data_IF_440923731756
#
_entry.id   IF_440923731756
#
_cell.length_a   1.000
_cell.length_b   1.000
_cell.length_c   1.000
_cell.angle_alpha   90.00
_cell.angle_beta   90.00
_cell.angle_gamma   90.00
#
_symmetry.space_group_name_H-M   'P 1'
#
loop_
_entity.id
_entity.type
_entity.pdbx_description
1 polymer ?
#
# COMPACT_ATOMS: atom_id res chain seq x y z
N UNK A 1 -118.67 -1.28 30.78
CA UNK A 1 -117.58 -1.30 31.42
C UNK A 1 -117.49 -2.70 32.25
N UNK A 2 -116.87 -3.80 31.72
CA UNK A 2 -117.64 -5.42 32.68
C UNK A 2 -116.03 -5.12 33.34
N UNK A 3 -116.29 -5.16 34.92
CA UNK A 3 -115.38 -5.33 35.42
C UNK A 3 -114.63 -6.81 35.29
N UNK A 4 -113.55 -7.05 34.66
CA UNK A 4 -113.37 -8.53 35.20
C UNK A 4 -112.17 -8.97 36.38
N UNK A 5 -113.61 -10.11 37.52
CA UNK A 5 -113.20 -10.59 38.23
C UNK A 5 -112.03 -11.52 38.01
N UNK A 6 -110.82 -10.91 38.34
CA UNK A 6 -109.62 -12.20 38.10
C UNK A 6 -109.86 -12.70 39.74
N UNK A 7 -110.06 -14.12 39.51
CA UNK A 7 -109.63 -14.88 40.56
C UNK A 7 -108.94 -14.64 40.94
N UNK A 8 -108.80 -14.97 42.48
CA UNK A 8 -107.43 -14.43 43.58
C UNK A 8 -106.23 -16.07 43.24
N UNK A 9 -106.96 -16.82 42.38
CA UNK A 9 -106.00 -18.09 41.36
C UNK A 9 -105.34 -17.47 40.64
N UNK A 10 -105.67 -16.55 39.75
CA UNK A 10 -105.10 -15.93 38.88
C UNK A 10 -104.06 -15.34 39.61
N UNK A 11 -104.15 -14.47 40.13
CA UNK A 11 -103.03 -13.88 40.92
C UNK A 11 -102.05 -14.27 41.87
N UNK A 12 -102.19 -15.63 41.93
CA UNK A 12 -101.29 -16.56 42.50
C UNK A 12 -100.33 -17.00 41.87
N UNK A 13 -100.81 -17.28 40.63
CA UNK A 13 -100.25 -18.20 38.96
C UNK A 13 -99.28 -17.11 38.52
N UNK A 14 -99.91 -15.58 38.32
CA UNK A 14 -98.95 -14.77 38.45
C UNK A 14 -97.86 -14.46 38.50
N UNK A 15 -97.63 -14.85 40.39
CA UNK A 15 -96.64 -14.08 41.38
C UNK A 15 -96.02 -15.83 41.13
N UNK A 16 -96.33 -16.47 41.04
CA UNK A 16 -95.59 -17.59 41.41
C UNK A 16 -94.51 -18.09 40.06
N UNK A 17 -95.10 -17.65 38.51
CA UNK A 17 -94.44 -17.59 37.42
C UNK A 17 -93.37 -16.19 37.50
N UNK A 18 -93.94 -14.90 37.95
CA UNK A 18 -92.94 -14.13 38.45
C UNK A 18 -91.66 -14.71 39.71
N UNK A 19 -92.06 -14.56 40.28
CA UNK A 19 -90.48 -15.92 41.23
C UNK A 19 -89.79 -16.87 40.73
N UNK A 20 -90.56 -17.39 39.25
CA UNK A 20 -89.88 -18.51 38.74
C UNK A 20 -88.80 -17.74 37.80
N UNK A 21 -89.33 -17.38 37.13
CA UNK A 21 -88.75 -16.41 36.02
C UNK A 21 -87.80 -15.49 37.11
N UNK A 22 -88.21 -14.65 38.00
CA UNK A 22 -86.79 -13.78 39.13
C UNK A 22 -85.89 -15.23 39.44
N UNK A 23 -86.16 -16.32 39.88
CA UNK A 23 -85.05 -17.12 40.08
C UNK A 23 -84.47 -17.89 38.97
N UNK A 24 -84.66 -17.71 37.78
CA UNK A 24 -84.36 -18.05 36.50
C UNK A 24 -83.28 -17.17 36.25
N UNK A 25 -83.58 -15.98 35.81
CA UNK A 25 -82.83 -14.72 35.89
C UNK A 25 -81.42 -14.40 37.01
N UNK A 26 -81.98 -14.82 38.10
CA UNK A 26 -80.95 -14.77 39.29
C UNK A 26 -79.86 -16.05 39.34
N UNK A 27 -80.65 -17.17 38.49
CA UNK A 27 -79.90 -18.27 38.75
C UNK A 27 -78.89 -18.42 37.13
N UNK A 28 -78.78 -17.10 36.92
CA UNK A 28 -78.12 -16.99 35.47
C UNK A 28 -76.55 -17.74 35.90
N UNK A 29 -75.87 -18.61 35.10
CA UNK A 29 -74.71 -19.24 35.59
C UNK A 29 -73.54 -18.63 35.27
N UNK A 30 -72.63 -18.10 36.25
CA UNK A 30 -71.88 -17.90 36.20
C UNK A 30 -70.80 -18.62 35.38
N UNK A 31 -70.61 -18.31 33.96
CA UNK A 31 -69.85 -19.10 33.29
C UNK A 31 -68.57 -18.50 34.06
N UNK A 32 -68.13 -19.96 34.56
CA UNK A 32 -66.94 -20.14 34.34
C UNK A 32 -66.16 -20.20 33.45
N UNK A 33 -64.99 -18.80 33.02
CA UNK A 33 -63.96 -18.69 32.22
C UNK A 33 -63.10 -20.08 32.12
N UNK A 34 -63.41 -20.84 31.39
CA UNK A 34 -62.76 -22.36 31.55
C UNK A 34 -61.25 -21.51 31.21
N UNK A 35 -60.38 -21.05 31.53
CA UNK A 35 -58.96 -20.51 31.77
C UNK A 35 -57.73 -21.92 30.95
N UNK A 36 -57.99 -21.75 29.73
CA UNK A 36 -57.63 -23.02 29.03
C UNK A 36 -55.97 -22.58 29.12
N UNK A 37 -54.80 -23.26 29.36
CA UNK A 37 -53.85 -23.03 29.94
C UNK A 37 -53.28 -24.06 28.54
N UNK A 38 -52.53 -23.18 27.68
CA UNK A 38 -51.37 -23.88 26.74
C UNK A 38 -49.95 -24.63 27.78
N UNK A 39 -50.19 -25.32 27.56
CA UNK A 39 -49.18 -26.50 27.63
C UNK A 39 -48.33 -26.33 26.97
N UNK A 40 -46.64 -26.04 27.18
CA UNK A 40 -46.16 -25.70 25.82
C UNK A 40 -44.59 -26.35 26.70
N UNK A 41 -44.36 -27.89 26.12
CA UNK A 41 -43.29 -28.46 26.34
C UNK A 41 -42.30 -27.56 26.47
N UNK A 42 -41.33 -27.56 27.68
CA UNK A 42 -40.05 -26.70 27.55
C UNK A 42 -39.06 -27.70 27.24
N UNK A 43 -38.78 -27.03 25.65
CA UNK A 43 -37.90 -28.04 24.79
C UNK A 43 -36.21 -27.50 25.67
N UNK A 44 -34.97 -28.13 25.59
CA UNK A 44 -33.58 -27.63 25.73
C UNK A 44 -33.44 -27.49 24.65
N UNK A 45 -33.44 -26.33 23.73
CA UNK A 45 -32.82 -25.85 22.67
C UNK A 45 -31.21 -25.38 23.12
N UNK A 46 -30.09 -25.39 22.04
CA UNK A 46 -28.94 -25.04 22.19
C UNK A 46 -28.87 -23.72 21.44
N UNK A 47 -28.77 -22.51 22.31
CA UNK A 47 -28.72 -21.35 21.35
C UNK A 47 -27.32 -20.90 21.14
N UNK A 48 -27.11 -21.16 19.59
CA UNK A 48 -25.68 -20.52 18.91
C UNK A 48 -25.74 -19.21 18.90
N UNK A 49 -24.95 -18.51 19.68
CA UNK A 49 -24.70 -16.92 19.34
C UNK A 49 -23.31 -17.17 18.40
N UNK A 50 -23.82 -16.97 17.12
CA UNK A 50 -22.54 -16.29 16.05
C UNK A 50 -22.45 -15.34 16.05
N UNK A 51 -21.50 -14.39 17.06
CA UNK A 51 -20.46 -13.04 16.70
C UNK A 51 -19.59 -13.49 15.08
N UNK A 52 -20.49 -12.49 14.65
CA UNK A 52 -19.23 -12.28 13.04
C UNK A 52 -18.76 -10.96 13.12
N UNK A 53 -17.15 -11.25 13.50
CA UNK A 53 -16.70 -9.74 13.08
C UNK A 53 -15.67 -9.79 11.74
N UNK A 54 -15.80 -8.85 11.37
CA UNK A 54 -15.15 -8.46 9.82
C UNK A 54 -13.83 -7.97 10.16
N UNK A 55 -12.99 -7.79 9.78
CA UNK A 55 -11.57 -7.09 9.57
C UNK A 55 -10.38 -7.49 8.91
N UNK A 56 -9.40 -6.09 8.22
CA UNK A 56 -8.93 -6.56 7.12
C UNK A 56 -6.99 -6.81 8.16
N UNK A 57 -6.33 -7.85 6.94
CA UNK A 57 -5.68 -8.37 7.74
C UNK A 57 -4.41 -7.65 6.93
N UNK A 58 -3.22 -6.67 7.70
CA UNK A 58 -2.58 -6.00 7.38
C UNK A 58 -1.27 -6.80 7.66
N UNK A 59 -0.33 -6.59 6.56
CA UNK A 59 1.21 -7.13 7.40
C UNK A 59 1.73 -5.94 8.40
N UNK A 60 2.55 -6.69 9.18
CA UNK A 60 2.96 -5.87 10.44
C UNK A 60 4.36 -5.29 9.64
N UNK A 61 4.77 -5.37 8.74
CA UNK A 61 6.13 -4.81 7.98
C UNK A 61 5.85 -5.11 6.14
N UNK A 62 5.82 -3.65 6.02
CA UNK A 62 5.20 -3.65 3.87
C UNK A 62 6.22 -2.62 3.86
N UNK A 63 7.31 -2.93 2.66
CA UNK A 63 8.10 -2.05 2.24
C UNK A 63 7.39 -2.09 1.26
N UNK A 64 7.45 -0.36 0.52
CA UNK A 64 6.98 -0.13 -0.89
C UNK A 64 7.91 -0.15 -1.82
N UNK A 65 8.52 -0.19 -2.99
CA UNK A 65 9.90 -0.81 -3.81
C UNK A 65 9.39 0.22 -4.79
N UNK A 66 9.76 1.41 -5.19
CA UNK A 66 9.90 2.24 -6.39
C UNK A 66 11.58 2.43 -7.19
N UNK A 67 11.53 3.36 -7.90
CA UNK A 67 12.67 3.49 -8.70
C UNK A 67 12.65 5.22 -8.70
N UNK A 68 14.43 4.97 -8.42
CA UNK A 68 14.85 6.59 -8.53
C UNK A 68 14.95 7.15 -9.90
N UNK A 69 15.20 6.40 -10.87
CA UNK A 69 15.11 6.72 -11.94
C UNK A 69 14.18 6.49 -13.24
N UNK A 70 13.91 7.60 -14.59
CA UNK A 70 12.59 7.40 -15.48
C UNK A 70 13.43 6.67 -16.41
N UNK A 71 11.95 5.53 -16.41
CA UNK A 71 12.56 4.91 -17.66
C UNK A 71 11.40 3.96 -18.26
N UNK A 72 11.10 3.31 -19.14
CA UNK A 72 10.50 2.08 -19.41
C UNK A 72 10.47 1.10 -18.83
N UNK A 73 9.89 -0.26 -17.94
CA UNK A 73 9.61 -0.96 -17.63
C UNK A 73 10.51 -2.07 -18.87
N UNK A 74 10.92 -2.66 -18.82
CA UNK A 74 11.82 -3.59 -19.83
C UNK A 74 11.38 -5.47 -19.62
N UNK A 75 11.32 -5.57 -18.09
CA UNK A 75 11.26 -6.80 -18.03
C UNK A 75 10.62 -6.75 -16.41
N UNK A 76 9.92 -7.88 -16.25
CA UNK A 76 9.28 -7.65 -14.63
C UNK A 76 9.62 -9.38 -14.51
N UNK A 77 10.57 -10.12 -13.12
CA UNK A 77 10.99 -11.07 -12.84
C UNK A 77 9.75 -11.44 -11.72
N UNK A 78 8.81 -11.11 -11.56
CA UNK A 78 8.22 -11.55 -9.92
C UNK A 78 6.70 -10.71 -10.63
N UNK A 79 5.35 -11.60 -10.21
CA UNK A 79 4.25 -11.41 -10.35
C UNK A 79 3.75 -11.41 -8.47
N UNK A 80 2.61 -10.48 -8.71
CA UNK A 80 1.64 -10.87 -7.66
C UNK A 80 1.91 -11.89 -6.44
N UNK A 81 2.02 -11.93 -5.38
CA UNK A 81 2.22 -13.56 -4.25
C UNK A 81 3.77 -14.07 -4.43
N UNK A 82 4.23 -13.21 -5.56
CA UNK A 82 6.13 -13.76 -5.32
C UNK A 82 6.70 -13.92 -4.44
N UNK A 83 7.31 -14.85 -4.10
CA UNK A 83 8.36 -14.70 -2.86
C UNK A 83 9.44 -14.10 -2.93
N UNK A 84 10.13 -13.29 -2.80
CA UNK A 84 11.19 -12.60 -2.95
C UNK A 84 12.30 -12.76 -1.87
N UNK A 85 14.03 -12.54 -2.37
CA UNK A 85 14.93 -12.54 -0.68
C UNK A 85 15.35 -11.31 -1.08
N UNK A 86 16.35 -10.67 -0.26
CA UNK A 86 16.37 -9.46 -0.17
C UNK A 86 18.13 -9.52 -1.35
N UNK A 87 17.78 -8.00 -2.24
CA UNK A 87 18.89 -8.45 -2.95
C UNK A 87 18.21 -8.81 -4.63
N UNK A 88 17.55 -9.39 -4.55
CA UNK A 88 17.01 -10.60 -5.85
C UNK A 88 16.30 -9.40 -6.84
N UNK A 89 16.82 -9.00 -7.99
CA UNK A 89 15.83 -8.22 -9.13
C UNK A 89 14.65 -8.90 -8.82
N UNK A 90 13.83 -8.07 -8.85
CA UNK A 90 12.61 -7.62 -9.01
C UNK A 90 11.70 -6.86 -10.75
N UNK A 91 12.82 -6.01 -10.61
CA UNK A 91 12.15 -5.44 -12.12
C UNK A 91 13.62 -4.72 -13.10
N UNK A 92 13.49 -4.92 -14.14
CA UNK A 92 14.29 -3.99 -14.43
C UNK A 92 14.05 -2.75 -15.74
N UNK A 93 14.52 -1.76 -15.92
CA UNK A 93 14.46 -0.62 -16.79
C UNK A 93 14.94 -0.90 -17.91
N UNK A 94 14.63 0.08 -18.79
CA UNK A 94 15.76 0.21 -20.31
C UNK A 94 16.71 0.91 -20.31
N UNK A 95 17.51 0.25 -20.31
CA UNK A 95 19.06 1.24 -19.93
C UNK A 95 19.88 1.31 -21.40
N UNK A 96 19.01 1.54 -21.80
CA UNK A 96 20.00 2.32 -23.48
C UNK A 96 20.16 3.68 -23.28
N UNK A 97 19.31 4.43 -22.43
CA UNK A 97 19.63 5.95 -22.31
C UNK A 97 20.98 6.04 -21.36
N UNK A 98 20.73 5.69 -20.53
CA UNK A 98 21.62 5.53 -19.21
C UNK A 98 22.43 4.54 -19.48
N UNK A 99 22.77 4.08 -20.35
CA UNK A 99 24.44 3.53 -20.83
C UNK A 99 25.05 3.97 -21.90
N UNK A 100 24.01 5.07 -22.75
CA UNK A 100 24.72 5.98 -23.69
C UNK A 100 24.99 7.27 -22.62
N UNK A 101 24.51 7.37 -21.58
CA UNK A 101 25.26 8.45 -20.65
C UNK A 101 26.04 8.09 -20.29
N UNK A 102 26.28 6.94 -20.00
CA UNK A 102 27.73 6.37 -19.20
C UNK A 102 28.97 5.93 -19.81
N UNK A 103 28.68 5.94 -21.18
CA UNK A 103 29.80 5.82 -22.00
C UNK A 103 30.58 7.28 -22.39
N UNK A 104 29.15 8.46 -22.61
CA UNK A 104 29.38 9.91 -22.83
C UNK A 104 30.50 10.52 -21.42
N UNK A 105 29.91 10.25 -20.51
CA UNK A 105 31.06 10.21 -19.54
C UNK A 105 32.09 9.84 -19.22
N UNK A 106 32.80 8.33 -19.51
CA UNK A 106 33.39 7.66 -19.59
C UNK A 106 34.63 8.35 -21.04
N UNK A 107 34.12 8.56 -21.87
CA UNK A 107 34.41 9.64 -22.85
C UNK A 107 35.43 10.92 -22.69
N UNK A 108 33.96 11.84 -21.92
CA UNK A 108 34.53 13.11 -20.92
C UNK A 108 35.67 12.93 -20.60
N UNK A 109 35.88 11.62 -19.36
CA UNK A 109 36.75 11.40 -18.29
C UNK A 109 38.63 10.87 -19.50
N UNK A 110 38.01 10.72 -19.95
CA UNK A 110 39.24 10.01 -21.10
C UNK A 110 40.04 10.63 -22.04
N UNK A 111 39.16 11.78 -22.43
CA UNK A 111 40.02 13.24 -22.86
C UNK A 111 40.17 14.16 -21.68
N UNK A 112 39.63 14.33 -20.44
CA UNK A 112 39.93 15.45 -19.44
C UNK A 112 41.54 14.61 -18.86
N UNK A 113 41.34 12.96 -18.62
CA UNK A 113 42.67 12.49 -18.59
C UNK A 113 43.74 12.81 -19.65
N UNK A 114 43.54 12.90 -20.57
CA UNK A 114 44.73 13.03 -22.13
C UNK A 114 45.12 14.34 -21.70
N UNK A 115 44.32 15.16 -21.54
CA UNK A 115 44.53 16.38 -21.59
C UNK A 115 45.44 16.78 -20.08
N UNK A 116 45.33 16.16 -18.83
CA UNK A 116 45.88 15.99 -17.82
C UNK A 116 47.22 15.47 -18.00
N UNK A 117 47.50 14.30 -18.54
CA UNK A 117 48.44 13.80 -19.04
C UNK A 117 49.94 15.09 -20.13
N UNK A 118 49.36 15.58 -20.86
CA UNK A 118 49.46 16.85 -21.52
C UNK A 118 50.57 17.64 -20.49
N UNK A 119 49.77 18.25 -19.65
CA UNK A 119 49.61 19.46 -18.77
C UNK A 119 50.77 19.30 -18.10
N UNK A 120 50.50 18.36 -17.42
CA UNK A 120 51.80 17.45 -16.70
C UNK A 120 53.06 16.68 -16.89
N UNK A 121 53.09 16.47 -18.57
CA UNK A 121 54.43 16.69 -19.38
C UNK A 121 54.84 18.21 -18.94
N UNK A 122 53.88 19.28 -19.44
CA UNK A 122 54.09 20.74 -19.97
C UNK A 122 54.94 21.15 -18.64
N UNK A 123 54.17 21.02 -17.78
CA UNK A 123 54.35 21.71 -16.53
C UNK A 123 55.97 20.98 -15.86
N UNK A 124 56.40 19.34 -15.77
CA UNK A 124 57.36 19.07 -15.78
C UNK A 124 58.32 19.73 -16.73
N UNK A 125 58.12 20.01 -17.67
CA UNK A 125 59.12 20.65 -18.98
C UNK A 125 59.45 22.27 -17.99
N UNK A 126 58.74 23.32 -18.18
CA UNK A 126 59.04 24.38 -17.63
C UNK A 126 58.91 24.20 -16.38
N UNK A 127 58.75 23.45 -15.61
CA UNK A 127 59.97 23.49 -14.15
C UNK A 127 61.31 22.52 -13.99
N UNK A 128 61.22 22.12 -15.39
CA UNK A 128 63.04 22.05 -15.79
C UNK A 128 63.75 23.06 -15.91
N UNK A 129 62.97 24.00 -16.41
CA UNK A 129 63.09 25.30 -17.65
C UNK A 129 63.39 26.11 -16.45
N UNK A 130 62.49 26.72 -15.53
CA UNK A 130 62.90 27.07 -14.73
C UNK A 130 64.20 26.96 -13.65
N UNK A 131 64.32 25.81 -13.27
CA UNK A 131 65.43 25.00 -12.41
C UNK A 131 67.17 26.00 -13.12
N UNK A 132 66.89 25.67 -14.22
CA UNK A 132 67.90 26.40 -15.39
C UNK A 132 67.87 27.70 -15.72
N UNK A 133 67.20 28.69 -15.26
CA UNK A 133 67.24 30.08 -15.44
C UNK A 133 66.55 30.26 -17.19
N UNK A 134 65.88 29.26 -17.11
CA UNK A 134 66.08 29.89 -18.93
C UNK A 134 64.14 30.29 -18.98
N UNK A 135 63.45 30.15 -18.14
CA UNK A 135 61.57 30.68 -18.37
C UNK A 135 61.87 31.76 -16.74
N UNK A 136 60.70 32.54 -17.12
CA UNK A 136 60.11 33.21 -15.97
C UNK A 136 59.50 32.82 -15.24
N UNK A 137 59.57 32.72 -13.69
CA UNK A 137 58.71 32.42 -12.44
C UNK A 137 57.46 32.75 -13.04
N UNK A 138 56.37 33.13 -13.78
CA UNK A 138 55.47 33.91 -13.96
C UNK A 138 54.92 32.72 -15.40
N UNK A 139 55.72 32.04 -16.31
CA UNK A 139 55.78 31.00 -16.67
C UNK A 139 55.39 29.93 -16.45
N UNK A 140 56.18 29.68 -15.41
CA UNK A 140 56.07 28.31 -14.30
C UNK A 140 55.15 28.09 -13.29
N UNK A 141 54.69 29.10 -13.03
CA UNK A 141 53.16 29.68 -12.13
C UNK A 141 51.52 29.25 -13.20
N UNK A 142 52.18 30.11 -14.42
CA UNK A 142 51.12 29.52 -15.23
C UNK A 142 51.05 27.75 -15.79
N UNK A 143 52.04 27.27 -16.39
CA UNK A 143 52.14 25.94 -16.25
C UNK A 143 51.42 24.91 -15.18
N UNK A 144 51.87 25.25 -13.67
CA UNK A 144 51.12 24.76 -12.75
C UNK A 144 49.73 25.07 -12.36
N UNK A 145 49.34 26.57 -12.55
CA UNK A 145 48.29 26.82 -13.02
C UNK A 145 47.17 25.71 -13.45
N UNK A 146 47.42 25.87 -15.16
CA UNK A 146 46.81 25.17 -15.97
C UNK A 146 47.11 23.21 -16.04
N UNK A 147 48.14 22.55 -15.04
CA UNK A 147 48.28 21.45 -14.45
C UNK A 147 46.98 21.26 -13.83
N UNK A 148 46.91 21.94 -12.12
CA UNK A 148 46.03 22.14 -11.14
C UNK A 148 45.10 21.75 -12.15
N UNK A 149 44.60 22.76 -13.26
CA UNK A 149 42.86 22.93 -13.52
C UNK A 149 42.15 21.67 -13.77
N UNK A 150 43.61 21.09 -14.77
CA UNK A 150 43.37 19.97 -15.95
C UNK A 150 43.20 18.73 -14.84
N UNK A 151 43.74 18.82 -13.58
CA UNK A 151 43.65 17.95 -12.23
C UNK A 151 42.29 17.71 -11.95
N UNK A 152 41.40 19.24 -11.32
CA UNK A 152 40.29 19.06 -11.13
C UNK A 152 39.45 18.93 -12.01
N UNK A 153 39.53 19.01 -13.51
CA UNK A 153 38.45 18.69 -14.39
C UNK A 153 38.61 17.40 -14.48
N UNK A 154 39.47 16.15 -14.08
CA UNK A 154 39.60 14.89 -13.98
C UNK A 154 38.73 14.86 -12.71
N UNK A 155 38.86 14.89 -11.79
CA UNK A 155 38.17 15.10 -10.52
C UNK A 155 36.63 15.09 -11.09
N UNK A 156 36.09 16.23 -11.40
CA UNK A 156 35.06 16.19 -11.77
C UNK A 156 34.13 15.60 -12.75
N UNK A 157 35.42 14.89 -13.76
CA UNK A 157 34.61 14.27 -14.92
C UNK A 157 34.49 12.46 -14.09
N UNK A 158 35.49 12.24 -13.25
CA UNK A 158 35.17 10.73 -12.88
C UNK A 158 34.27 10.82 -12.18
N UNK A 159 33.90 11.96 -11.16
CA UNK A 159 32.09 12.23 -10.19
C UNK A 159 31.42 11.86 -11.20
N UNK A 160 31.01 12.66 -12.07
CA UNK A 160 30.08 12.45 -13.65
C UNK A 160 30.06 10.94 -14.00
N UNK A 161 30.80 10.44 -13.81
CA UNK A 161 30.99 8.60 -14.66
C UNK A 161 30.34 7.97 -13.31
N UNK A 162 30.75 8.30 -12.13
CA UNK A 162 30.19 7.52 -11.02
C UNK A 162 28.76 7.79 -10.72
N UNK A 163 28.05 9.17 -10.61
CA UNK A 163 26.90 9.60 -11.10
C UNK A 163 25.98 8.77 -12.08
N UNK A 164 26.55 8.50 -13.33
CA UNK A 164 26.07 8.01 -14.42
C UNK A 164 26.60 6.55 -13.87
N UNK A 165 26.83 5.72 -13.43
CA UNK A 165 27.13 4.71 -13.25
C UNK A 165 26.03 4.00 -11.98
N UNK A 166 25.71 4.97 -11.16
CA UNK A 166 24.48 4.77 -10.19
C UNK A 166 23.31 5.04 -10.84
N UNK A 167 23.29 6.14 -11.60
CA UNK A 167 21.98 6.35 -12.18
C UNK A 167 21.65 4.10 -13.13
N UNK A 168 22.73 3.80 -13.97
CA UNK A 168 22.61 2.83 -14.73
C UNK A 168 22.05 1.74 -13.28
N UNK A 169 22.98 1.84 -12.24
CA UNK A 169 22.59 0.78 -11.17
C UNK A 169 20.80 1.00 -10.73
N UNK A 170 20.43 2.34 -10.74
CA UNK A 170 19.47 2.09 -10.26
C UNK A 170 18.07 1.66 -11.36
N UNK A 171 18.66 1.50 -12.82
CA UNK A 171 17.58 0.92 -13.30
C UNK A 171 17.37 -1.02 -13.44
N UNK A 172 18.34 -1.52 -12.30
CA UNK A 172 17.78 -2.93 -11.88
C UNK A 172 17.09 -2.51 -10.40
N UNK A 173 15.99 -2.95 -10.66
CA UNK A 173 15.30 -2.87 -9.44
C UNK A 173 15.27 -4.01 -8.41
N UNK A 174 15.51 -4.11 -7.08
CA UNK A 174 15.92 -5.42 -6.34
C UNK A 174 15.26 -5.12 -5.31
N UNK A 175 14.77 -6.00 -4.61
CA UNK A 175 14.14 -6.22 -3.13
C UNK A 175 14.77 -5.82 -2.05
N UNK A 176 14.24 -5.26 -1.01
CA UNK A 176 15.34 -4.45 -0.21
C UNK A 176 14.89 -5.37 0.75
N UNK A 177 14.23 -6.57 1.36
CA UNK A 177 14.07 -7.56 2.28
C UNK A 177 13.70 -8.61 1.62
N UNK A 178 13.65 -9.92 2.74
CA UNK A 178 12.93 -11.20 2.26
C UNK A 178 11.69 -10.82 2.44
N UNK A 179 11.10 -11.21 1.73
CA UNK A 179 8.68 -11.53 1.74
C UNK A 179 8.41 -11.89 0.23
N UNK A 180 7.09 -11.48 0.78
CA UNK A 180 6.07 -11.85 -0.63
C UNK A 180 5.45 -10.75 -1.28
N UNK A 181 5.70 -10.49 -2.50
CA UNK A 181 5.09 -9.47 -3.01
C UNK A 181 3.52 -9.43 -2.81
N UNK A 182 2.91 -8.26 -2.05
CA UNK A 182 1.58 -8.03 -2.19
C UNK A 182 0.69 -7.14 -2.85
N UNK A 183 1.51 -6.39 -3.66
CA UNK A 183 1.26 -5.34 -4.59
C UNK A 183 1.72 -5.37 -5.85
N UNK A 184 1.46 -4.95 -6.99
CA UNK A 184 1.99 -5.13 -8.21
C UNK A 184 1.51 -3.70 -8.75
N UNK A 185 2.27 -2.87 -9.13
CA UNK A 185 1.14 -1.55 -10.01
C UNK A 185 1.76 -0.94 -10.91
N UNK A 186 2.42 -1.82 -11.88
CA UNK A 186 3.64 -2.07 -13.14
C UNK A 186 3.58 -2.68 -13.75
N UNK A 187 3.18 -2.73 -15.29
CA UNK A 187 3.57 -3.54 -16.42
C UNK A 187 4.42 -3.72 -17.09
N UNK A 188 4.96 -4.55 -17.67
CA UNK A 188 6.03 -4.78 -19.15
C UNK A 188 5.41 -3.45 -19.97
N UNK A 189 6.73 -2.93 -20.38
CA UNK A 189 6.42 -1.55 -21.61
C UNK A 189 5.70 -0.59 -20.96
N UNK A 190 5.56 -0.16 -19.21
CA UNK A 190 5.03 0.33 -18.85
C UNK A 190 6.12 2.05 -18.98
N UNK A 191 5.86 3.14 -18.91
CA UNK A 191 6.91 4.12 -18.85
C UNK A 191 6.33 5.04 -16.77
N UNK A 192 8.07 4.79 -16.24
CA UNK A 192 7.64 5.22 -15.19
C UNK A 192 8.95 6.59 -15.34
N UNK A 193 8.23 7.65 -14.28
CA UNK A 193 8.60 9.06 -14.08
C UNK A 193 9.01 9.30 -12.69
N UNK A 194 10.02 9.52 -12.06
CA UNK A 194 10.29 9.40 -10.97
C UNK A 194 10.61 10.66 -10.67
N UNK A 195 9.97 11.50 -11.24
CA UNK A 195 10.33 13.31 -11.15
C UNK A 195 9.74 14.22 -9.81
N UNK A 196 8.80 13.65 -9.79
CA UNK A 196 7.45 14.07 -8.37
C UNK A 196 6.64 13.48 -7.40
N UNK A 197 6.84 12.43 -7.78
CA UNK A 197 6.39 10.96 -6.96
C UNK A 197 7.12 9.80 -7.16
N UNK A 198 7.96 9.42 -6.24
CA UNK A 198 8.37 7.77 -6.13
C UNK A 198 7.62 7.06 -6.75
N UNK A 199 7.19 6.77 -8.14
CA UNK A 199 5.78 5.54 -8.39
C UNK A 199 6.52 3.91 -7.39
N UNK A 200 5.32 3.93 -6.85
CA UNK A 200 4.92 2.70 -6.01
C UNK A 200 4.97 1.36 -7.58
N UNK A 201 6.09 0.74 -7.14
CA UNK A 201 6.36 -0.69 -8.53
C UNK A 201 5.83 -1.75 -7.89
N UNK A 202 6.38 -2.08 -6.54
CA UNK A 202 5.78 -3.12 -5.60
C UNK A 202 5.75 -2.76 -4.41
N UNK A 203 4.79 -3.70 -3.49
CA UNK A 203 4.79 -3.47 -2.22
C UNK A 203 5.00 -4.76 -1.49
N UNK A 204 6.40 -5.14 -0.81
CA UNK A 204 6.67 -6.32 -0.35
C UNK A 204 6.50 -6.34 1.34
N UNK A 205 5.61 -7.63 1.38
CA UNK A 205 5.70 -7.63 3.32
C UNK A 205 6.69 -9.66 3.36
N UNK A 206 7.05 -8.78 4.90
CA UNK A 206 7.70 -9.41 5.39
C UNK A 206 7.46 -11.04 5.72
N UNK A 207 6.02 -10.45 6.48
CA UNK A 207 5.65 -11.81 7.13
C UNK A 207 4.01 -11.98 7.06
N UNK A 208 2.90 -12.89 6.86
CA UNK A 208 1.51 -12.34 6.43
C UNK A 208 1.09 -13.49 7.80
N UNK A 209 1.89 -14.03 8.52
CA UNK A 209 1.44 -14.63 9.56
C UNK A 209 1.22 -14.64 10.93
N UNK A 210 2.01 -13.63 10.99
CA UNK A 210 1.81 -12.66 13.34
C UNK A 210 1.15 -11.53 12.71
#
# INVERSE_FOLDING_TARGET
>A
MKKLKVSKIWIAVIVIVVIAVAAWALSGGKKEEEINFKEEAVKTETLQNSVTATGTIEAVTSVTVGTQVSGIVNKLYVDYNSQVKKGQVIAELDKTNLLSELNTAKANLASATSNLSYQAANMNRYQTLYKKGLVSADEYENALLTYRQAKEQVASSKENVQKAQTNLGYATITSPIDGTVISKSVEEGQTVAASFNTPELFTIAKDLTN
#
